data_IF_045193309923
#
_entry.id   IF_045193309923
#
_cell.length_a   1.000
_cell.length_b   1.000
_cell.length_c   1.000
_cell.angle_alpha   90.00
_cell.angle_beta   90.00
_cell.angle_gamma   90.00
#
_symmetry.space_group_name_H-M   'P 1'
#
loop_
_entity.id
_entity.type
_entity.pdbx_description
1 polymer ?
#
# COMPACT_ATOMS: atom_id res chain seq x y z
N UNK A 1 11.95 -7.87 12.14
CA UNK A 1 10.78 -7.89 11.83
C UNK A 1 10.52 -7.60 10.88
N UNK A 2 9.59 -8.59 9.98
CA UNK A 2 8.83 -8.26 8.63
C UNK A 2 8.29 -7.18 8.57
N UNK A 3 8.37 -5.95 7.77
CA UNK A 3 7.38 -5.04 7.87
C UNK A 3 6.34 -5.49 6.76
N UNK A 4 4.93 -5.17 6.98
CA UNK A 4 3.93 -5.38 6.09
C UNK A 4 3.64 -4.63 4.98
N UNK A 5 3.31 -5.67 3.49
CA UNK A 5 3.29 -5.31 2.60
C UNK A 5 1.92 -4.78 2.07
N UNK A 6 1.39 -3.86 1.42
CA UNK A 6 -0.16 -3.91 0.99
C UNK A 6 0.59 -4.24 -0.85
N UNK A 7 -0.39 -4.84 -1.21
CA UNK A 7 -0.41 -4.42 -3.18
C UNK A 7 -2.05 -5.02 -3.48
N UNK A 8 -2.44 -4.30 -4.77
CA UNK A 8 -3.64 -4.41 -5.07
C UNK A 8 -3.14 -4.38 -6.34
N UNK A 9 -3.83 -4.71 -7.68
CA UNK A 9 -4.00 -4.29 -9.03
C UNK A 9 -5.44 -4.29 -9.71
N UNK A 10 -6.00 -3.35 -10.36
CA UNK A 10 -7.47 -3.77 -10.40
C UNK A 10 -8.06 -2.99 -12.06
N UNK A 11 -8.73 -3.75 -12.30
CA UNK A 11 -8.99 -3.08 -13.38
C UNK A 11 -11.09 -2.85 -13.14
N UNK A 12 -11.22 -1.42 -13.68
CA UNK A 12 -12.92 -1.43 -13.56
C UNK A 12 -13.43 -0.88 -15.53
N UNK A 13 -14.68 -1.68 -15.06
CA UNK A 13 -15.66 -1.42 -16.36
C UNK A 13 -17.01 -0.33 -15.95
N UNK A 14 -17.34 0.33 -16.47
CA UNK A 14 -18.95 0.86 -16.20
C UNK A 14 -19.95 0.53 -17.08
N UNK A 15 -21.08 0.10 -16.75
CA UNK A 15 -22.25 -0.71 -17.78
C UNK A 15 -22.74 0.84 -18.34
N UNK A 16 -23.96 0.48 -19.27
CA UNK A 16 -24.97 1.38 -19.27
C UNK A 16 -26.32 0.09 -19.14
N UNK A 17 -27.29 0.45 -18.92
CA UNK A 17 -28.47 -0.48 -18.43
C UNK A 17 -28.40 -1.39 -19.87
N UNK A 18 -27.93 -1.16 -21.23
CA UNK A 18 -27.63 -1.78 -22.18
C UNK A 18 -26.63 -2.64 -22.10
N UNK A 19 -25.89 -2.75 -21.41
CA UNK A 19 -24.50 -3.33 -20.95
C UNK A 19 -23.30 -3.40 -21.87
N UNK A 20 -23.48 -2.15 -22.67
CA UNK A 20 -22.41 -1.10 -23.48
C UNK A 20 -20.98 -0.85 -22.20
N UNK A 21 -19.74 -1.12 -22.22
CA UNK A 21 -18.82 -0.28 -21.54
C UNK A 21 -19.06 1.08 -22.19
N UNK A 22 -19.04 2.04 -20.81
CA UNK A 22 -19.03 3.49 -20.99
C UNK A 22 -18.14 4.10 -20.23
N UNK A 23 -17.33 3.43 -19.69
CA UNK A 23 -15.95 3.96 -18.77
C UNK A 23 -15.38 2.71 -18.55
N UNK A 24 -14.02 2.55 -18.27
CA UNK A 24 -12.99 1.81 -18.10
C UNK A 24 -11.73 2.27 -17.09
N UNK A 25 -11.05 1.85 -16.20
CA UNK A 25 -9.13 2.26 -15.72
C UNK A 25 -9.48 1.44 -14.70
N UNK A 26 -7.72 1.33 -14.96
CA UNK A 26 -7.12 0.89 -13.81
C UNK A 26 -6.70 1.63 -12.86
N UNK A 27 -6.25 0.72 -11.78
CA UNK A 27 -5.84 1.49 -10.63
C UNK A 27 -4.90 0.46 -9.66
N UNK A 28 -4.27 0.36 -8.31
CA UNK A 28 -3.97 -0.40 -7.92
C UNK A 28 -2.55 0.52 -7.03
N UNK A 29 -1.52 -0.18 -6.67
CA UNK A 29 -0.61 0.04 -6.27
C UNK A 29 0.51 -0.91 -5.17
N UNK A 30 1.47 -0.76 -4.50
CA UNK A 30 2.19 -1.54 -4.18
C UNK A 30 2.94 -0.19 -2.77
N UNK A 31 2.59 -0.44 -1.56
CA UNK A 31 3.65 0.28 -0.65
C UNK A 31 3.82 -0.21 1.15
N UNK A 32 4.99 -0.03 1.39
CA UNK A 32 5.24 -1.33 2.87
C UNK A 32 5.39 0.04 3.83
N UNK A 33 4.80 -0.69 5.00
CA UNK A 33 4.95 -0.27 6.27
C UNK A 33 5.86 -0.59 7.14
N UNK A 34 6.96 -0.61 7.42
CA UNK A 34 7.96 -0.88 8.59
C UNK A 34 7.31 -0.48 9.97
N UNK A 35 8.10 -1.54 10.87
CA UNK A 35 7.76 -1.02 12.23
C UNK A 35 8.83 -0.45 12.66
N UNK A 36 10.05 -0.88 12.10
CA UNK A 36 11.09 0.23 12.54
C UNK A 36 12.27 -0.05 10.79
N UNK A 37 12.53 1.60 10.87
CA UNK A 37 12.95 1.96 9.61
C UNK A 37 14.13 1.05 9.20
N UNK A 38 14.49 0.55 8.15
CA UNK A 38 15.81 0.14 8.13
C UNK A 38 15.90 0.53 6.61
N UNK A 39 16.75 1.30 6.41
CA UNK A 39 17.26 2.38 5.04
C UNK A 39 17.22 1.75 4.22
N UNK A 40 17.94 0.61 4.23
CA UNK A 40 18.50 -0.06 2.92
C UNK A 40 17.20 -1.03 2.16
N UNK A 41 16.24 -1.32 2.99
CA UNK A 41 14.81 -2.45 2.38
C UNK A 41 14.10 -0.97 2.26
N UNK A 42 14.02 0.54 2.66
CA UNK A 42 13.13 1.28 1.93
C UNK A 42 13.81 1.56 0.69
N UNK A 43 15.17 1.32 0.92
CA UNK A 43 16.31 2.01 -0.60
C UNK A 43 15.63 0.92 -1.65
N UNK A 44 15.85 -0.20 -1.02
CA UNK A 44 15.21 -1.29 -2.07
C UNK A 44 14.33 -1.13 -2.99
N UNK A 45 13.23 -1.24 -2.01
CA UNK A 45 11.94 -1.07 -2.32
C UNK A 45 11.59 -0.11 -3.01
N UNK A 46 11.77 0.92 -2.88
CA UNK A 46 11.22 2.57 -3.69
C UNK A 46 12.40 2.14 -4.87
N UNK A 47 13.43 1.55 -4.85
CA UNK A 47 13.92 1.45 -6.24
C UNK A 47 13.54 0.54 -7.44
N UNK A 48 13.34 -0.17 -6.56
CA UNK A 48 12.80 -1.62 -7.46
C UNK A 48 10.99 -0.74 -8.22
N UNK A 49 10.73 -0.29 -7.46
CA UNK A 49 9.60 0.69 -7.83
C UNK A 49 9.66 1.06 -8.93
N UNK A 50 10.63 2.29 -8.64
CA UNK A 50 10.80 3.54 -9.66
C UNK A 50 11.36 2.43 -10.65
N UNK A 51 12.05 1.26 -10.96
CA UNK A 51 12.64 0.45 -11.95
C UNK A 51 11.72 -0.11 -12.89
N UNK A 52 10.03 -0.61 -12.19
CA UNK A 52 8.86 -0.50 -13.18
C UNK A 52 8.51 0.47 -13.64
N UNK A 53 8.38 1.60 -12.90
CA UNK A 53 7.86 2.80 -13.71
C UNK A 53 8.83 3.57 -14.55
N UNK A 54 9.94 3.40 -14.86
CA UNK A 54 10.64 3.84 -15.42
C UNK A 54 10.73 3.47 -16.56
N UNK A 55 10.52 1.98 -16.95
CA UNK A 55 10.25 1.62 -18.08
C UNK A 55 8.93 1.65 -19.19
N UNK A 56 8.15 2.63 -18.50
CA UNK A 56 7.17 3.22 -18.62
C UNK A 56 7.00 4.69 -19.34
N UNK A 57 7.54 5.11 -17.98
CA UNK A 57 7.58 6.99 -18.11
C UNK A 57 7.87 7.23 -16.61
N UNK A 58 9.25 8.06 -16.77
CA UNK A 58 10.27 8.64 -16.10
C UNK A 58 9.45 9.24 -14.85
N UNK A 59 8.25 10.00 -15.33
CA UNK A 59 7.38 10.40 -13.94
C UNK A 59 6.99 10.20 -13.28
N UNK A 60 6.48 8.63 -13.79
CA UNK A 60 5.66 7.75 -12.86
C UNK A 60 5.94 7.73 -11.61
N UNK A 61 6.96 7.20 -11.28
CA UNK A 61 7.16 6.87 -10.31
C UNK A 61 6.87 8.31 -8.99
N UNK A 62 7.82 9.39 -9.82
CA UNK A 62 7.54 10.69 -8.71
C UNK A 62 5.90 10.84 -8.59
N UNK A 63 5.51 10.77 -9.29
CA UNK A 63 3.88 10.74 -9.22
C UNK A 63 2.90 10.00 -8.64
N UNK A 64 3.37 8.87 -8.80
CA UNK A 64 2.38 7.74 -7.89
C UNK A 64 3.09 7.47 -6.33
N UNK A 65 4.13 7.61 -5.93
CA UNK A 65 4.86 8.24 -4.97
C UNK A 65 4.26 9.07 -3.84
N UNK A 66 3.96 10.41 -4.79
CA UNK A 66 3.42 11.25 -4.10
C UNK A 66 2.09 11.33 -3.64
N UNK A 67 0.92 10.11 -4.98
CA UNK A 67 -0.15 9.69 -4.41
C UNK A 67 -0.22 8.98 -3.23
N UNK A 68 0.73 7.94 -3.58
CA UNK A 68 0.87 7.36 -2.57
C UNK A 68 0.74 7.44 -0.97
N UNK A 69 1.91 8.74 -0.67
CA UNK A 69 2.07 9.25 0.36
C UNK A 69 0.70 10.23 0.85
N UNK A 70 0.19 10.96 0.35
CA UNK A 70 -0.81 11.35 0.12
C UNK A 70 -2.26 10.89 0.62
N UNK A 71 -2.45 9.54 -0.32
CA UNK A 71 -3.68 8.30 0.35
C UNK A 71 -3.31 8.21 1.52
N UNK A 72 -2.06 7.68 1.90
CA UNK A 72 -2.16 7.12 2.91
C UNK A 72 -1.64 7.52 4.45
N UNK A 73 -1.38 9.06 3.82
CA UNK A 73 -1.42 10.12 5.13
C UNK A 73 -2.82 9.84 6.99
N UNK A 74 -2.73 9.03 7.73
CA UNK A 74 -3.31 8.86 8.67
C UNK A 74 -3.66 10.25 9.22
N UNK A 75 -4.63 11.11 8.90
CA UNK A 75 -4.96 12.22 9.37
C UNK A 75 -5.38 12.78 10.77
N UNK A 76 -5.84 11.29 11.48
CA UNK A 76 -5.81 12.35 12.35
C UNK A 76 -5.26 11.54 13.83
N UNK A 77 -4.27 11.22 13.21
CA UNK A 77 -2.90 10.98 14.06
C UNK A 77 -1.75 11.85 13.53
N UNK A 78 -2.12 12.77 12.32
CA UNK A 78 -0.99 13.52 11.77
C UNK A 78 0.40 12.68 11.13
N UNK A 79 0.35 11.70 11.41
CA UNK A 79 1.62 10.54 10.63
C UNK A 79 1.10 9.79 9.04
N UNK A 80 2.04 9.35 8.83
CA UNK A 80 2.20 8.52 7.50
C UNK A 80 1.96 7.18 8.03
N UNK A 81 1.38 6.12 7.38
CA UNK A 81 0.99 5.13 7.29
C UNK A 81 2.43 4.08 7.53
N UNK A 82 2.86 4.40 6.52
CA UNK A 82 4.53 3.63 5.87
C UNK A 82 5.20 4.62 5.52
N UNK A 83 6.40 3.89 4.78
CA UNK A 83 7.61 4.72 3.82
C UNK A 83 7.19 4.82 2.05
N UNK A 84 5.45 4.36 2.26
CA UNK A 84 4.99 4.71 1.03
C UNK A 84 5.31 3.39 -0.16
N UNK A 85 5.36 4.13 -1.21
CA UNK A 85 5.50 3.19 -2.50
C UNK A 85 4.93 3.80 -3.88
N UNK A 86 4.03 3.05 -4.36
CA UNK A 86 3.12 3.15 -5.51
C UNK A 86 1.53 3.28 -4.93
N UNK A 87 0.96 4.37 -5.67
CA UNK A 87 -0.79 4.39 -5.53
C UNK A 87 -0.96 4.79 -6.89
N UNK A 88 -1.88 4.66 -7.69
CA UNK A 88 -2.82 5.01 -8.50
C UNK A 88 -4.01 4.54 -8.70
N UNK A 89 -4.66 5.70 -9.29
CA UNK A 89 -6.05 4.94 -9.71
C UNK A 89 -6.81 6.12 -10.53
N UNK A 90 -7.54 5.70 -11.56
CA UNK A 90 -8.29 6.54 -12.47
C UNK A 90 -7.69 6.28 -13.58
N UNK A 91 -6.44 5.21 -13.68
CA UNK A 91 -5.45 5.39 -15.22
C UNK A 91 -6.57 5.31 -16.54
N UNK A 92 -7.21 6.26 -17.22
CA UNK A 92 -7.67 6.09 -18.14
C UNK A 92 -7.04 6.40 -19.27
N UNK A 93 -7.42 5.93 -20.51
CA UNK A 93 -7.31 6.21 -21.93
C UNK A 93 -7.60 7.37 -22.44
N UNK A 94 -6.14 7.87 -22.99
CA UNK A 94 -5.91 9.25 -23.43
C UNK A 94 -5.14 8.95 -24.96
N UNK A 95 -4.74 10.22 -25.39
CA UNK A 95 -4.11 10.84 -26.76
C UNK A 95 -3.07 9.89 -26.68
N UNK A 96 -2.26 10.18 -25.57
CA UNK A 96 -0.44 9.39 -25.29
C UNK A 96 -0.79 8.06 -24.81
N UNK A 97 -1.90 7.49 -23.82
CA UNK A 97 -1.62 5.81 -23.36
C UNK A 97 -2.93 5.31 -23.53
N UNK A 98 -2.73 4.73 -24.12
CA UNK A 98 -3.88 3.81 -24.58
C UNK A 98 -4.20 2.85 -23.40
N UNK A 99 -5.24 1.64 -23.03
CA UNK A 99 -5.58 0.99 -22.51
C UNK A 99 -4.56 -0.22 -22.58
N UNK A 100 -4.05 -0.67 -23.34
CA UNK A 100 -3.15 -1.26 -23.30
C UNK A 100 -1.64 -1.14 -23.24
N UNK A 101 -1.03 0.35 -23.19
CA UNK A 101 -0.20 0.98 -22.28
C UNK A 101 -0.47 0.68 -20.53
N UNK A 102 -1.75 1.00 -20.64
CA UNK A 102 -2.15 1.09 -18.98
C UNK A 102 -2.01 -0.53 -18.01
N UNK A 103 -2.27 -0.96 -18.80
CA UNK A 103 -2.07 -2.35 -18.48
C UNK A 103 -0.81 -3.36 -18.83
N UNK A 104 0.29 -2.57 -19.25
CA UNK A 104 1.55 -3.14 -19.76
C UNK A 104 1.69 -2.30 -18.79
N UNK A 105 2.01 -1.67 -17.80
CA UNK A 105 2.25 -0.83 -16.61
C UNK A 105 1.89 -1.17 -15.61
N UNK A 106 0.75 -1.69 -14.89
CA UNK A 106 0.39 -2.59 -13.78
C UNK A 106 0.41 -3.59 -14.05
N UNK A 107 1.13 -4.76 -15.29
CA UNK A 107 1.40 -5.79 -14.87
C UNK A 107 2.68 -5.58 -14.78
N UNK A 108 3.52 -4.98 -14.63
CA UNK A 108 5.17 -4.25 -14.91
C UNK A 108 5.74 -4.30 -12.90
N UNK A 109 4.48 -3.09 -12.87
CA UNK A 109 4.19 -3.09 -11.56
C UNK A 109 3.73 -4.36 -10.59
N UNK A 110 3.24 -4.90 -11.28
CA UNK A 110 2.97 -6.26 -10.59
C UNK A 110 3.99 -7.25 -10.35
N UNK A 111 4.65 -7.77 -11.46
CA UNK A 111 5.76 -8.78 -11.56
C UNK A 111 6.92 -8.01 -10.72
N UNK A 112 6.77 -7.18 -10.71
CA UNK A 112 8.35 -5.88 -9.75
C UNK A 112 8.06 -6.41 -8.39
N UNK A 113 6.46 -6.80 -7.32
CA UNK A 113 6.37 -7.34 -6.72
C UNK A 113 7.21 -7.93 -5.36
N UNK A 114 7.58 -9.40 -6.29
CA UNK A 114 8.52 -10.10 -5.53
C UNK A 114 9.60 -9.99 -5.34
N UNK A 115 10.27 -9.03 -6.22
CA UNK A 115 11.43 -8.40 -6.61
C UNK A 115 11.75 -7.36 -5.41
N UNK A 116 10.55 -6.85 -4.95
CA UNK A 116 9.87 -5.88 -4.28
C UNK A 116 10.12 -6.16 -2.75
N UNK A 117 9.72 -7.40 -2.32
CA UNK A 117 9.49 -7.52 -1.04
C UNK A 117 10.26 -8.56 0.04
N UNK A 118 10.42 -9.90 -1.38
CA UNK A 118 10.57 -10.99 -0.65
C UNK A 118 12.30 -11.05 -0.24
N UNK A 119 13.24 -9.73 -1.00
CA UNK A 119 14.32 -9.91 0.15
C UNK A 119 14.33 -9.20 1.37
N UNK A 120 13.34 -8.37 1.14
CA UNK A 120 13.57 -7.83 3.13
C UNK A 120 12.46 -8.64 3.45
N UNK A 121 11.64 -9.78 2.94
CA UNK A 121 11.31 -11.14 3.91
C UNK A 121 12.41 -11.94 4.46
N UNK A 122 13.51 -11.70 3.29
CA UNK A 122 14.48 -12.95 3.92
C UNK A 122 15.32 -12.47 4.49
N UNK A 123 15.78 -10.91 4.66
CA UNK A 123 16.47 -10.65 5.74
C UNK A 123 16.08 -10.35 7.14
N UNK A 124 14.66 -10.05 7.33
CA UNK A 124 14.04 -9.61 8.26
C UNK A 124 13.17 -10.93 8.93
N UNK A 125 12.84 -11.71 8.74
CA UNK A 125 12.59 -13.44 9.23
C UNK A 125 13.11 -14.43 10.38
N UNK A 126 14.25 -13.88 10.05
CA UNK A 126 15.49 -14.63 11.43
C UNK A 126 15.72 -13.85 12.15
N UNK A 127 15.29 -12.18 12.02
CA UNK A 127 16.34 -11.61 13.24
C UNK A 127 15.24 -11.16 14.32
N UNK A 128 16.02 -11.97 15.39
CA UNK A 128 15.47 -11.85 17.04
C UNK A 128 14.91 -10.29 17.29
N UNK A 129 13.72 -10.80 18.21
CA UNK A 129 12.89 -9.45 18.54
C UNK A 129 12.82 -9.59 19.99
N UNK A 130 12.46 -8.12 20.68
CA UNK A 130 12.15 -8.09 22.18
C UNK A 130 10.75 -8.34 22.39
N UNK A 131 10.03 -8.26 23.82
CA UNK A 131 8.80 -8.04 24.06
C UNK A 131 8.36 -6.81 24.03
N UNK A 132 8.96 -5.62 24.31
CA UNK A 132 9.09 -4.30 23.82
C UNK A 132 8.68 -3.79 22.70
N UNK A 133 9.71 -4.90 21.60
CA UNK A 133 9.23 -4.98 19.76
C UNK A 133 8.20 -5.07 19.07
N UNK A 134 7.49 -6.37 19.98
CA UNK A 134 6.19 -7.01 19.51
C UNK A 134 5.17 -6.00 19.92
N UNK A 135 5.47 -5.27 21.26
CA UNK A 135 4.47 -4.35 21.77
C UNK A 135 4.40 -3.16 20.80
N UNK A 136 5.46 -2.95 20.68
CA UNK A 136 5.65 -1.64 19.54
C UNK A 136 4.55 -2.02 17.82
N UNK A 137 5.13 -3.25 17.29
CA UNK A 137 4.61 -3.62 16.23
C UNK A 137 3.27 -3.83 16.40
N UNK A 138 2.18 -3.56 17.64
CA UNK A 138 1.41 -4.30 18.12
C UNK A 138 0.60 -2.81 18.17
N UNK A 139 1.35 -2.08 18.70
CA UNK A 139 0.50 -0.83 18.43
C UNK A 139 0.42 -0.13 17.04
N UNK A 140 1.79 -0.54 16.28
CA UNK A 140 1.74 0.35 14.49
C UNK A 140 0.73 -0.73 13.76
N UNK A 141 0.30 -1.84 14.15
CA UNK A 141 -1.07 -2.34 13.33
C UNK A 141 -2.11 -1.81 13.85
N UNK A 142 -2.11 -1.66 15.19
CA UNK A 142 -3.83 -0.68 15.32
C UNK A 142 -3.71 0.22 14.64
N UNK A 143 -2.72 1.45 14.20
CA UNK A 143 -2.67 1.98 13.43
C UNK A 143 -2.84 1.68 11.70
N UNK A 144 -2.17 1.07 11.35
CA UNK A 144 -2.84 0.32 10.12
C UNK A 144 -4.19 0.31 9.95
N UNK A 145 -4.60 -0.84 11.04
CA UNK A 145 -6.38 -0.97 11.50
C UNK A 145 -7.17 0.24 10.94
N UNK A 146 -6.76 1.49 11.92
CA UNK A 146 -7.39 2.63 11.92
C UNK A 146 -7.57 3.41 10.91
N UNK A 147 -6.48 2.90 10.16
CA UNK A 147 -6.55 3.80 8.11
C UNK A 147 -7.56 2.89 7.72
N UNK A 148 -7.27 1.34 7.91
CA UNK A 148 -8.41 1.11 6.96
C UNK A 148 -9.94 1.29 7.45
N UNK A 149 -10.09 1.24 8.44
CA UNK A 149 -11.20 1.13 9.17
C UNK A 149 -12.15 2.56 8.50
N UNK A 150 -10.91 3.67 8.89
CA UNK A 150 -11.66 4.99 9.09
C UNK A 150 -11.55 5.77 7.21
N UNK A 151 -10.49 5.41 6.89
CA UNK A 151 -10.03 6.48 5.84
C UNK A 151 -9.70 5.03 4.45
N UNK A 152 -9.57 4.03 4.45
CA UNK A 152 -9.10 3.46 3.12
C UNK A 152 -11.19 3.17 2.17
N UNK A 153 -10.71 4.04 1.08
CA UNK A 153 -11.71 3.90 0.61
C UNK A 153 -12.45 2.26 0.18
N UNK A 154 -11.62 1.56 -0.42
CA UNK A 154 -11.76 0.24 -0.72
C UNK A 154 -12.68 -0.76 0.14
N UNK A 155 -12.28 -0.06 1.31
CA UNK A 155 -13.04 -1.19 2.56
C UNK A 155 -14.15 -0.45 2.95
N UNK A 156 -14.37 0.12 2.68
CA UNK A 156 -15.72 1.64 2.85
C UNK A 156 -16.66 1.13 1.52
N UNK A 157 -16.12 1.11 0.20
CA UNK A 157 -16.64 0.82 -0.59
C UNK A 157 -16.81 -0.47 -0.62
N UNK A 158 -16.12 -1.57 -0.09
CA UNK A 158 -16.85 -3.05 -0.11
C UNK A 158 -17.62 -3.62 0.88
N UNK A 159 -17.56 -2.31 2.03
CA UNK A 159 -18.93 -2.68 3.20
C UNK A 159 -20.33 -1.87 2.67
N UNK A 160 -19.85 -1.24 2.21
CA UNK A 160 -21.58 -0.33 1.37
C UNK A 160 -22.12 -1.06 0.41
N UNK A 161 -21.22 -1.87 -0.34
CA UNK A 161 -21.61 -2.72 -1.47
C UNK A 161 -22.12 -4.28 -1.51
N UNK A 162 -21.97 -4.28 0.18
CA UNK A 162 -22.71 -5.87 0.94
C UNK A 162 -21.35 -6.57 0.17
N UNK A 163 -20.38 -6.02 0.14
CA UNK A 163 -19.43 -7.72 -0.18
C UNK A 163 -18.78 -8.21 0.62
N UNK A 164 -18.35 -9.74 0.43
CA UNK A 164 -18.11 -10.51 1.62
C UNK A 164 -17.25 -10.03 2.44
N UNK A 165 -17.60 -10.20 4.02
CA UNK A 165 -17.12 -9.11 4.72
C UNK A 165 -15.81 -10.28 5.31
N UNK A 166 -15.57 -11.42 5.41
CA UNK A 166 -14.25 -12.26 5.41
C UNK A 166 -12.98 -11.64 4.74
N UNK A 167 -14.05 -11.15 3.60
CA UNK A 167 -12.56 -11.32 2.32
C UNK A 167 -12.58 -9.45 2.56
N UNK A 168 -13.25 -8.83 3.19
CA UNK A 168 -12.95 -7.25 3.03
C UNK A 168 -12.04 -7.08 4.36
N UNK A 169 -12.14 -7.99 5.72
CA UNK A 169 -11.51 -7.77 6.31
C UNK A 169 -10.26 -8.65 7.02
N UNK A 170 -10.30 -9.68 5.89
CA UNK A 170 -8.80 -10.45 5.98
C UNK A 170 -7.57 -9.70 6.18
N UNK A 171 -7.13 -8.75 5.51
CA UNK A 171 -6.28 -7.78 5.88
C UNK A 171 -5.67 -7.20 7.23
N UNK A 172 -6.38 -7.13 8.20
CA UNK A 172 -6.39 -7.04 9.31
C UNK A 172 -6.00 -7.81 9.97
N UNK A 173 -4.67 -7.38 11.03
CA UNK A 173 -4.03 -7.89 11.78
C UNK A 173 -4.22 -9.16 13.16
N UNK A 174 -4.85 -9.66 13.23
CA UNK A 174 -5.07 -11.04 14.84
C UNK A 174 -4.58 -10.15 15.69
N UNK A 175 -3.83 -9.61 16.17
CA UNK A 175 -3.37 -8.55 17.30
C UNK A 175 -2.70 -7.92 17.06
N UNK A 176 -3.57 -6.84 17.56
CA UNK A 176 -2.82 -5.16 17.61
C UNK A 176 -3.36 -4.42 19.08
N UNK A 177 -2.57 -3.56 19.09
CA UNK A 177 -3.10 -2.61 20.92
C UNK A 177 -3.23 -0.99 20.25
N UNK A 178 -4.12 -0.91 21.22
CA UNK A 178 -4.60 0.53 21.34
C UNK A 178 -4.23 0.76 22.91
N UNK A 179 -2.80 1.61 22.58
CA UNK A 179 -2.49 2.63 24.43
C UNK A 179 -3.15 3.76 24.48
N UNK A 180 -3.62 4.26 25.41
CA UNK A 180 -4.48 5.35 25.72
C UNK A 180 -2.91 6.27 25.39
N UNK A 181 -3.24 7.52 24.88
CA UNK A 181 -1.80 8.72 24.52
C UNK A 181 -0.52 7.89 24.73
N UNK A 182 -0.45 7.13 24.09
CA UNK A 182 0.97 6.27 23.66
C UNK A 182 1.98 7.57 22.72
N UNK A 183 3.28 7.82 23.17
CA UNK A 183 4.17 8.81 22.84
C UNK A 183 5.90 7.82 22.65
N UNK A 184 6.13 7.24 22.08
CA UNK A 184 7.35 6.70 21.95
C UNK A 184 8.63 7.99 22.58
N UNK A 185 9.15 6.81 23.58
CA UNK A 185 10.44 7.92 23.98
C UNK A 185 11.19 8.84 23.51
N UNK A 186 12.08 10.08 23.21
CA UNK A 186 12.71 10.65 22.69
C UNK A 186 14.29 10.01 22.37
N UNK A 187 14.45 9.93 21.15
CA UNK A 187 16.11 8.95 20.88
C UNK A 187 15.50 7.55 21.13
N UNK A 188 14.44 6.92 21.17
CA UNK A 188 14.11 5.37 21.54
C UNK A 188 14.00 4.90 19.61
N UNK A 189 14.79 3.68 19.68
CA UNK A 189 14.18 3.27 18.46
C UNK A 189 12.49 3.35 17.24
N UNK A 190 11.41 3.35 18.92
CA UNK A 190 10.28 3.40 18.32
C UNK A 190 10.28 4.96 17.42
#
# INVERSE_FOLDING_TARGET
>A
MVPTVHANWRYFEMYDDSGNVINSWFGGGQDLTPYYLFEEDAMHFHQTCKTACDKHNPEFYTKYKKQCDTYFWNAHRYEARGIGGLFFHYCKETEDMKMENWFNFVSEVGNSFLEAYVPVVEKRKNVPYSAAQKTWQEIRRGRYVEFNLVHDKGTLFGLKTNGRIESILMSLPPHVQWVYDHHPEAGSEE
#
